data_IF_581147382075
#
_entry.id   IF_581147382075
#
_cell.length_a   1.000
_cell.length_b   1.000
_cell.length_c   1.000
_cell.angle_alpha   90.00
_cell.angle_beta   90.00
_cell.angle_gamma   90.00
#
_symmetry.space_group_name_H-M   'P 1'
#
loop_
_entity.id
_entity.type
_entity.pdbx_description
1 polymer ?
#
# COMPACT_ATOMS: atom_id res chain seq x y z
N UNK A 1 -9.48 2.43 -4.00
CA UNK A 1 -9.63 3.18 -2.41
C UNK A 1 -9.48 1.57 -1.80
N UNK A 2 -8.68 1.76 -0.79
CA UNK A 2 -7.77 0.76 -0.02
C UNK A 2 -9.52 -0.07 1.00
N UNK A 3 -10.60 0.94 0.96
CA UNK A 3 -11.65 0.68 2.04
C UNK A 3 -12.86 -0.02 1.10
N UNK A 4 -12.30 0.11 -0.35
CA UNK A 4 -12.94 -0.62 -0.83
C UNK A 4 -12.53 -2.41 -1.07
N UNK A 5 -12.07 -2.71 -0.57
CA UNK A 5 -11.61 -4.14 -0.39
C UNK A 5 -12.05 -5.08 0.39
N UNK A 6 -13.31 -5.70 0.11
CA UNK A 6 -13.54 -6.79 0.92
C UNK A 6 -13.37 -7.30 2.08
N UNK A 7 -11.88 -7.34 1.86
CA UNK A 7 -11.64 -8.51 2.60
C UNK A 7 -10.77 -7.37 3.70
N UNK A 8 -10.17 -6.64 3.58
CA UNK A 8 -9.93 -5.16 4.41
C UNK A 8 -11.09 -4.60 5.62
N UNK A 9 -11.84 -4.64 4.84
CA UNK A 9 -13.20 -3.79 5.75
C UNK A 9 -14.21 -5.00 6.78
N UNK A 10 -13.23 -6.35 6.13
CA UNK A 10 -14.27 -7.52 6.96
C UNK A 10 -12.89 -8.15 8.22
N UNK A 11 -11.86 -7.58 8.02
CA UNK A 11 -10.45 -7.67 9.22
C UNK A 11 -10.85 -6.43 9.71
N UNK A 12 -11.16 -5.11 9.50
CA UNK A 12 -11.21 -4.24 10.49
C UNK A 12 -12.39 -4.21 11.22
N UNK A 13 -13.78 -4.63 10.94
CA UNK A 13 -14.93 -5.13 11.19
C UNK A 13 -14.53 -5.90 12.76
N UNK A 14 -13.77 -7.09 11.93
CA UNK A 14 -13.63 -8.09 13.15
C UNK A 14 -12.82 -7.67 14.67
N UNK A 15 -11.67 -7.01 14.17
CA UNK A 15 -10.86 -5.96 15.31
C UNK A 15 -11.27 -5.29 15.88
N UNK A 16 -12.38 -4.48 14.96
CA UNK A 16 -13.13 -3.17 15.76
C UNK A 16 -14.25 -4.56 17.12
N UNK A 17 -14.66 -5.06 16.54
CA UNK A 17 -15.23 -6.48 17.41
C UNK A 17 -14.10 -6.93 18.68
N UNK A 18 -13.36 -7.51 18.32
CA UNK A 18 -12.48 -7.77 19.64
C UNK A 18 -11.90 -6.78 20.35
N UNK A 19 -11.44 -5.37 20.00
CA UNK A 19 -11.37 -4.58 20.35
C UNK A 19 -12.56 -3.91 22.02
N UNK A 20 -14.12 -4.16 21.26
CA UNK A 20 -14.72 -4.28 22.18
C UNK A 20 -14.69 -4.90 23.23
N UNK A 21 -15.10 -6.36 22.92
CA UNK A 21 -15.11 -7.43 23.64
C UNK A 21 -14.35 -7.48 24.74
N UNK A 22 -12.81 -6.90 24.01
CA UNK A 22 -11.36 -7.15 24.92
C UNK A 22 -12.23 -6.10 26.48
N UNK A 23 -12.20 -5.00 25.86
CA UNK A 23 -12.25 -3.71 26.96
C UNK A 23 -13.48 -3.61 27.36
N UNK A 24 -14.41 -4.12 27.29
CA UNK A 24 -15.40 -4.26 28.00
C UNK A 24 -16.12 -4.60 29.08
N UNK A 25 -16.15 -4.00 30.15
CA UNK A 25 -15.57 -3.89 31.83
C UNK A 25 -16.88 -2.88 32.26
N UNK A 26 -17.23 -3.52 33.47
CA UNK A 26 -17.81 -2.52 34.49
C UNK A 26 -17.85 -1.15 34.82
N UNK A 27 -16.40 -1.39 34.64
CA UNK A 27 -15.92 0.15 35.08
C UNK A 27 -15.16 1.06 33.64
N UNK A 28 -15.14 0.70 32.68
CA UNK A 28 -15.01 1.14 31.59
C UNK A 28 -15.79 2.19 30.88
N UNK A 29 -15.69 3.28 31.02
CA UNK A 29 -16.64 4.19 29.94
C UNK A 29 -16.48 4.49 28.67
N UNK A 30 -17.60 4.63 27.80
CA UNK A 30 -18.34 4.64 26.65
C UNK A 30 -16.89 5.42 25.81
N UNK A 31 -16.72 6.38 26.61
CA UNK A 31 -15.59 7.20 25.72
C UNK A 31 -14.11 6.72 25.45
N UNK A 32 -13.71 6.01 26.97
CA UNK A 32 -12.05 5.26 26.81
C UNK A 32 -12.22 4.04 25.55
N UNK A 33 -13.41 3.25 25.49
CA UNK A 33 -13.68 2.32 24.64
C UNK A 33 -13.69 2.86 22.64
N UNK A 34 -14.22 3.99 22.97
CA UNK A 34 -14.20 4.48 21.49
C UNK A 34 -12.74 5.27 21.44
N UNK A 35 -12.46 5.63 22.22
CA UNK A 35 -10.92 6.51 21.53
C UNK A 35 -9.94 4.99 21.72
N UNK A 36 -10.21 3.72 22.42
CA UNK A 36 -9.19 2.83 21.90
C UNK A 36 -9.41 2.45 20.80
N UNK A 37 -10.87 2.27 20.04
CA UNK A 37 -11.14 1.67 19.03
C UNK A 37 -10.65 2.33 17.77
N UNK A 38 -10.45 4.16 18.25
CA UNK A 38 -10.08 5.36 17.33
C UNK A 38 -8.32 4.76 17.05
N UNK A 39 -7.65 4.26 18.13
CA UNK A 39 -6.07 4.43 18.53
C UNK A 39 -6.03 2.86 17.54
N UNK A 40 -6.76 1.88 17.52
CA UNK A 40 -6.38 1.09 16.94
C UNK A 40 -6.61 1.14 15.39
N UNK A 41 -7.68 1.73 14.86
CA UNK A 41 -7.98 1.83 13.44
C UNK A 41 -7.14 2.84 12.72
N UNK A 42 -6.38 3.94 13.68
CA UNK A 42 -5.01 4.82 13.04
C UNK A 42 -4.02 3.98 13.10
N UNK A 43 -3.84 3.18 13.98
CA UNK A 43 -2.30 2.13 13.82
C UNK A 43 -2.48 1.33 12.81
N UNK A 44 -3.77 0.59 12.30
CA UNK A 44 -3.72 0.07 11.40
C UNK A 44 -3.63 0.73 9.28
N UNK A 45 -4.23 2.06 9.85
CA UNK A 45 -4.24 2.97 8.53
C UNK A 45 -2.89 3.28 8.09
N UNK A 46 -2.18 3.35 9.08
CA UNK A 46 -0.80 3.99 8.80
C UNK A 46 -0.14 2.85 8.64
N UNK A 47 -0.51 1.48 8.92
CA UNK A 47 0.63 -0.01 8.79
C UNK A 47 0.18 0.07 7.29
N UNK A 48 -1.07 0.20 6.75
CA UNK A 48 -1.72 -0.17 5.25
C UNK A 48 -0.70 1.02 4.30
N UNK A 49 -0.91 2.21 5.08
CA UNK A 49 -0.35 3.35 3.84
C UNK A 49 1.25 2.84 3.80
N UNK A 50 1.97 2.85 4.90
CA UNK A 50 3.17 2.17 5.06
C UNK A 50 3.80 1.31 3.97
N UNK A 51 2.80 0.18 4.00
CA UNK A 51 3.16 -0.78 3.19
C UNK A 51 2.80 -0.92 1.92
N UNK A 52 1.55 0.09 1.66
CA UNK A 52 1.37 0.48 0.03
C UNK A 52 2.50 1.65 -0.55
N UNK A 53 3.29 2.84 0.12
CA UNK A 53 4.39 3.22 -0.12
C UNK A 53 5.22 2.50 -0.43
N UNK A 54 5.66 1.44 0.49
CA UNK A 54 6.92 0.58 -0.02
C UNK A 54 6.42 -0.25 -1.23
N UNK A 55 5.58 -0.36 -1.33
CA UNK A 55 5.14 -1.11 -2.85
C UNK A 55 5.40 -0.84 -3.84
N UNK A 56 4.90 0.47 -3.19
CA UNK A 56 4.85 1.73 -5.02
C UNK A 56 6.27 1.88 -5.10
N UNK A 57 7.49 2.19 -4.27
CA UNK A 57 8.83 2.50 -4.36
C UNK A 57 9.41 1.49 -4.66
N UNK A 58 9.10 0.31 -4.54
CA UNK A 58 9.23 -1.51 -5.49
C UNK A 58 9.63 -1.33 -6.79
N UNK A 59 8.35 -1.11 -6.93
CA UNK A 59 7.54 -1.23 -8.46
C UNK A 59 8.24 -0.08 -8.98
N UNK A 60 8.60 1.13 -8.55
CA UNK A 60 8.95 2.02 -9.44
C UNK A 60 10.60 1.78 -9.66
N UNK A 61 11.14 1.20 -8.00
CA UNK A 61 12.64 0.50 -8.22
C UNK A 61 12.60 0.28 -9.44
N UNK A 62 11.80 -0.97 -9.42
CA UNK A 62 11.94 -2.03 -10.74
C UNK A 62 11.99 -1.59 -12.11
N UNK A 63 10.96 -0.81 -12.15
CA UNK A 63 10.89 -0.27 -13.17
C UNK A 63 12.00 0.92 -14.09
N UNK A 64 12.56 1.54 -12.63
CA UNK A 64 13.64 1.95 -13.12
C UNK A 64 15.05 1.38 -13.64
N UNK A 65 15.31 0.32 -12.80
CA UNK A 65 16.24 -0.92 -13.27
C UNK A 65 15.91 -1.11 -14.61
N UNK A 66 15.05 -1.45 -14.59
CA UNK A 66 14.63 -1.92 -15.97
C UNK A 66 14.94 -1.12 -17.30
N UNK A 67 14.46 0.00 -17.04
CA UNK A 67 14.74 1.68 -18.07
C UNK A 67 16.44 1.65 -18.25
N UNK A 68 17.04 1.48 -17.44
CA UNK A 68 18.60 1.45 -17.20
C UNK A 68 19.07 0.39 -18.15
N UNK A 69 18.68 -1.18 -17.83
CA UNK A 69 19.12 -1.95 -18.70
C UNK A 69 18.42 -1.78 -20.07
N UNK A 70 17.71 -1.52 -20.76
CA UNK A 70 16.80 -1.39 -22.30
C UNK A 70 17.48 -0.23 -22.54
N UNK A 71 18.29 0.90 -22.07
CA UNK A 71 18.87 1.77 -22.30
C UNK A 71 20.12 1.75 -22.92
N UNK A 72 20.92 0.70 -21.56
CA UNK A 72 22.01 0.33 -21.80
C UNK A 72 22.15 -0.75 -23.44
N UNK A 73 21.68 -1.43 -23.81
CA UNK A 73 21.15 -2.27 -24.62
C UNK A 73 21.33 -1.85 -25.97
N UNK A 74 20.18 -0.99 -26.15
CA UNK A 74 19.63 0.39 -26.98
C UNK A 74 20.83 1.09 -27.40
N UNK A 75 21.92 1.47 -26.73
CA UNK A 75 22.93 2.02 -27.37
C UNK A 75 23.62 0.84 -27.63
N UNK A 76 24.20 -0.46 -27.60
CA UNK A 76 24.96 -1.38 -28.25
C UNK A 76 24.24 -1.48 -29.65
N UNK A 77 22.88 -1.84 -29.06
CA UNK A 77 22.31 -2.35 -30.59
C UNK A 77 21.25 -2.12 -30.59
N UNK A 78 20.64 -0.78 -31.48
CA UNK A 78 19.91 0.12 -31.89
C UNK A 78 18.54 -1.23 -32.33
N UNK A 79 17.26 -1.02 -31.27
CA UNK A 79 16.09 -1.73 -31.91
C UNK A 79 14.85 -0.91 -31.69
N UNK A 80 13.77 -1.02 -32.94
CA UNK A 80 12.69 -0.13 -32.96
C UNK A 80 11.74 -0.02 -31.62
N UNK A 81 11.61 -1.85 -31.92
CA UNK A 81 10.69 -2.32 -30.55
C UNK A 81 11.05 -2.42 -29.37
N UNK A 82 12.56 -1.87 -28.73
CA UNK A 82 13.60 -1.56 -27.58
C UNK A 82 12.77 -0.12 -27.44
N UNK A 83 13.18 0.84 -28.25
CA UNK A 83 12.17 2.38 -28.10
C UNK A 83 11.15 2.42 -27.99
N UNK A 84 10.18 1.74 -28.60
CA UNK A 84 9.09 1.50 -28.10
C UNK A 84 8.53 1.33 -26.66
N UNK A 85 9.08 0.42 -25.91
CA UNK A 85 9.01 0.01 -24.75
C UNK A 85 9.94 0.66 -23.94
N UNK A 86 10.55 1.40 -23.76
CA UNK A 86 11.87 2.59 -23.38
C UNK A 86 10.37 3.79 -23.39
N UNK A 87 10.14 3.95 -24.59
CA UNK A 87 8.71 5.20 -23.96
C UNK A 87 7.46 4.66 -23.08
N UNK A 88 7.29 3.48 -23.27
CA UNK A 88 6.17 2.75 -22.70
C UNK A 88 6.13 2.96 -21.05
N UNK A 89 7.99 2.61 -20.95
CA UNK A 89 8.04 2.16 -19.24
C UNK A 89 8.53 4.03 -18.76
N UNK A 90 8.90 4.60 -19.97
CA UNK A 90 9.00 5.90 -19.17
C UNK A 90 7.48 6.68 -18.59
N UNK A 91 6.68 6.82 -19.84
CA UNK A 91 5.12 6.55 -19.47
C UNK A 91 4.96 6.28 -18.03
N UNK A 92 5.02 5.17 -17.84
CA UNK A 92 4.58 4.72 -15.97
C UNK A 92 5.16 5.11 -15.35
N UNK A 93 6.82 5.99 -15.61
CA UNK A 93 7.26 6.60 -14.07
C UNK A 93 6.86 7.93 -13.81
N UNK A 94 6.58 8.59 -14.79
CA UNK A 94 5.88 9.85 -15.37
C UNK A 94 4.91 10.36 -14.68
#
# INVERSE_FOLDING_TARGET
MLLNNEQIIEEIKREIKICIEMNENENTTTQNLWDTVKAVLRGKFIAIQAHLKKQEKSQLNHLTLHLKQLEKEEMKNPRVSRRKEIVKIRAEIN
#
